data_IF_451107981549
#
_entry.id   IF_451107981549
#
_cell.length_a   1.000
_cell.length_b   1.000
_cell.length_c   1.000
_cell.angle_alpha   90.00
_cell.angle_beta   90.00
_cell.angle_gamma   90.00
#
_symmetry.space_group_name_H-M   'P 1'
#
loop_
_entity.id
_entity.type
_entity.pdbx_description
1 polymer ?
#
# COMPACT_ATOMS: atom_id res chain seq x y z
N UNK A 1 -37.88 -6.54 -24.33
CA UNK A 1 -36.70 -5.78 -22.90
C UNK A 1 -37.22 -4.41 -22.94
N UNK A 2 -37.42 -4.12 -21.10
CA UNK A 2 -38.02 -3.06 -21.13
C UNK A 2 -36.78 -2.11 -21.03
N UNK A 3 -37.02 -0.81 -21.80
CA UNK A 3 -36.14 0.17 -21.48
C UNK A 3 -35.08 0.41 -20.06
N UNK A 4 -36.11 0.04 -18.37
CA UNK A 4 -35.71 0.16 -17.40
C UNK A 4 -34.23 -0.86 -17.54
N UNK A 5 -34.17 -1.77 -18.04
CA UNK A 5 -33.58 -2.84 -18.21
C UNK A 5 -31.64 -2.43 -18.69
N UNK A 6 -31.99 -1.50 -19.35
CA UNK A 6 -31.33 -1.05 -20.41
C UNK A 6 -30.37 -0.18 -19.86
N UNK A 7 -31.28 0.75 -19.43
CA UNK A 7 -30.74 1.91 -18.35
C UNK A 7 -30.21 1.45 -17.26
N UNK A 8 -30.28 0.60 -16.48
CA UNK A 8 -30.05 -0.04 -15.61
C UNK A 8 -28.40 -0.93 -15.72
N UNK A 9 -28.47 -1.25 -17.17
CA UNK A 9 -26.94 -1.62 -17.87
C UNK A 9 -26.32 -0.86 -17.97
N UNK A 10 -26.31 0.42 -18.62
CA UNK A 10 -25.59 1.36 -19.23
C UNK A 10 -25.38 2.29 -17.61
N UNK A 11 -26.05 2.13 -16.62
CA UNK A 11 -25.31 2.19 -15.55
C UNK A 11 -24.47 2.21 -14.97
N UNK A 12 -24.09 0.71 -14.59
CA UNK A 12 -23.70 -0.12 -14.05
C UNK A 12 -22.23 -0.08 -14.65
N UNK A 13 -22.41 0.20 -16.19
CA UNK A 13 -21.41 -0.35 -16.95
C UNK A 13 -20.30 1.56 -16.60
N UNK A 14 -21.10 2.18 -16.72
CA UNK A 14 -20.61 3.97 -16.56
C UNK A 14 -19.80 3.81 -15.06
N UNK A 15 -20.35 2.92 -14.13
CA UNK A 15 -19.93 3.19 -12.84
C UNK A 15 -18.54 2.54 -12.49
N UNK A 16 -18.86 1.20 -13.46
CA UNK A 16 -17.70 0.57 -13.50
C UNK A 16 -16.44 0.72 -14.58
N UNK A 17 -16.88 1.40 -15.66
CA UNK A 17 -15.59 2.43 -16.12
C UNK A 17 -15.28 3.52 -15.24
N UNK A 18 -15.77 3.90 -14.56
CA UNK A 18 -15.70 5.29 -13.90
C UNK A 18 -14.39 5.21 -12.68
N UNK A 19 -15.12 3.74 -12.16
CA UNK A 19 -14.02 3.08 -10.97
C UNK A 19 -13.02 2.51 -11.47
N UNK A 20 -12.63 2.05 -12.98
CA UNK A 20 -11.67 1.56 -13.59
C UNK A 20 -10.25 2.76 -13.83
N UNK A 21 -11.08 4.28 -14.55
CA UNK A 21 -10.26 4.86 -14.90
C UNK A 21 -9.52 5.26 -13.36
N UNK A 22 -10.67 5.42 -12.61
CA UNK A 22 -10.18 5.96 -10.56
C UNK A 22 -8.55 5.52 -10.79
N UNK A 23 -8.87 3.38 -10.85
CA UNK A 23 -7.72 3.29 -10.37
C UNK A 23 -6.83 2.83 -11.26
N UNK A 24 -7.09 3.18 -12.30
CA UNK A 24 -5.34 3.47 -13.26
C UNK A 24 -4.95 4.57 -12.90
N UNK A 25 -5.36 5.68 -12.69
CA UNK A 25 -4.98 6.85 -12.48
C UNK A 25 -4.48 7.26 -11.72
N UNK A 26 -4.69 6.34 -10.50
CA UNK A 26 -4.06 6.30 -8.95
C UNK A 26 -2.92 5.52 -8.98
N UNK A 27 -3.21 4.38 -9.53
CA UNK A 27 -1.67 3.39 -10.26
C UNK A 27 -0.90 4.68 -10.94
N UNK A 28 -1.44 4.81 -12.12
CA UNK A 28 -0.12 5.95 -12.69
C UNK A 28 0.33 6.73 -11.85
N UNK A 29 -0.40 7.78 -10.82
CA UNK A 29 0.24 8.66 -10.40
C UNK A 29 1.33 8.11 -9.45
N UNK A 30 1.16 6.96 -8.66
CA UNK A 30 2.01 6.21 -7.20
C UNK A 30 2.83 5.42 -8.52
N UNK A 31 3.08 5.31 -9.86
CA UNK A 31 4.20 4.95 -10.41
C UNK A 31 5.24 6.09 -10.57
N UNK A 32 4.94 7.12 -10.89
CA UNK A 32 5.58 8.43 -10.93
C UNK A 32 6.26 8.42 -9.53
N UNK A 33 7.96 8.61 -9.64
CA UNK A 33 8.63 8.52 -8.34
C UNK A 33 8.60 7.24 -7.95
N UNK A 34 8.47 6.25 -8.22
CA UNK A 34 8.37 4.75 -7.55
C UNK A 34 10.00 4.74 -7.01
N UNK A 35 10.90 4.74 -7.96
CA UNK A 35 11.87 4.67 -7.93
C UNK A 35 12.36 5.20 -7.47
N UNK A 36 12.40 6.88 -6.75
CA UNK A 36 12.83 7.42 -5.75
C UNK A 36 12.31 6.58 -4.59
N UNK A 37 10.66 7.09 -4.29
CA UNK A 37 9.88 6.40 -3.28
C UNK A 37 11.39 4.49 -2.21
N UNK A 38 11.55 4.40 -3.54
CA UNK A 38 11.82 2.74 -2.96
C UNK A 38 13.52 3.48 -2.62
N UNK A 39 14.12 3.61 -3.45
CA UNK A 39 15.52 3.57 -3.00
C UNK A 39 15.31 4.66 -1.10
N UNK A 40 14.66 5.77 -1.02
CA UNK A 40 14.55 6.72 0.10
C UNK A 40 14.17 5.88 0.91
N UNK A 41 13.89 4.35 0.98
CA UNK A 41 13.26 3.29 1.82
C UNK A 41 14.39 2.85 2.46
N UNK A 42 15.88 2.90 1.54
CA UNK A 42 16.94 2.32 2.23
C UNK A 42 17.91 3.19 2.85
N UNK A 43 17.41 4.77 2.46
CA UNK A 43 18.33 5.93 2.38
C UNK A 43 18.20 6.74 3.69
N UNK A 44 17.20 6.30 4.40
CA UNK A 44 16.79 6.82 5.74
C UNK A 44 17.00 5.53 6.83
N UNK A 45 18.09 5.45 7.59
CA UNK A 45 18.07 4.86 8.97
C UNK A 45 17.37 5.46 9.33
N UNK A 46 16.99 6.38 9.81
CA UNK A 46 16.30 7.33 11.12
C UNK A 46 14.73 7.14 11.01
N UNK A 47 14.34 6.51 12.14
CA UNK A 47 13.52 6.58 13.44
C UNK A 47 13.02 5.52 13.96
N UNK A 48 13.51 4.62 14.70
CA UNK A 48 12.45 3.71 15.98
C UNK A 48 11.85 2.40 15.15
N UNK A 49 12.50 1.31 15.35
CA UNK A 49 12.34 0.23 14.87
C UNK A 49 10.37 -0.34 14.34
N UNK A 50 9.85 0.80 13.59
CA UNK A 50 8.59 0.49 13.35
C UNK A 50 8.18 0.54 11.92
N UNK A 51 7.82 -0.94 11.04
CA UNK A 51 7.62 -0.80 9.77
C UNK A 51 8.36 -0.64 8.70
N UNK A 52 8.91 -1.94 8.43
CA UNK A 52 9.46 -2.28 7.02
C UNK A 52 8.66 -1.49 5.92
N UNK A 53 8.68 -1.00 5.26
CA UNK A 53 8.18 -0.62 3.44
C UNK A 53 7.09 -1.94 2.97
N UNK A 54 5.98 -2.22 2.55
CA UNK A 54 5.88 -3.33 1.84
C UNK A 54 6.47 -3.35 0.70
N UNK A 55 6.79 -2.48 0.18
CA UNK A 55 7.38 -2.60 -1.10
C UNK A 55 9.08 -3.33 -1.14
N UNK A 56 9.78 -2.87 0.50
CA UNK A 56 11.09 -3.97 0.51
C UNK A 56 10.66 -5.34 0.74
N UNK A 57 9.73 -5.48 1.71
CA UNK A 57 9.22 -6.78 1.61
C UNK A 57 8.70 -7.58 0.85
N UNK A 58 8.06 -6.93 -0.10
CA UNK A 58 7.61 -7.65 -1.50
C UNK A 58 8.74 -8.37 -2.03
N UNK A 59 9.95 -7.72 -2.53
CA UNK A 59 11.24 -8.36 -3.19
C UNK A 59 11.59 -9.10 -2.43
N UNK A 60 11.70 -9.13 -1.12
CA UNK A 60 12.18 -10.11 -0.51
C UNK A 60 11.27 -11.08 -0.13
N UNK A 61 10.42 -11.26 -0.25
CA UNK A 61 9.39 -12.28 -0.19
C UNK A 61 9.65 -13.11 -1.59
N UNK A 62 9.43 -12.11 -2.79
CA UNK A 62 9.51 -12.82 -3.86
C UNK A 62 10.88 -13.50 -4.76
N UNK A 63 12.26 -12.75 -3.74
CA UNK A 63 14.06 -13.31 -3.94
C UNK A 63 14.12 -14.07 -3.07
N UNK A 64 13.00 -14.86 -1.63
CA UNK A 64 13.16 -14.92 -0.57
C UNK A 64 14.25 -14.94 0.25
N UNK A 65 14.98 -13.78 0.16
CA UNK A 65 16.17 -13.54 0.59
C UNK A 65 16.23 -12.09 0.88
N UNK A 66 16.39 -11.86 2.19
CA UNK A 66 16.76 -10.14 2.33
C UNK A 66 17.70 -9.36 1.52
N UNK A 67 17.17 -8.74 0.33
CA UNK A 67 17.99 -8.24 -0.23
C UNK A 67 17.95 -6.60 -0.50
N UNK A 68 18.51 -5.67 -0.25
CA UNK A 68 19.19 -4.10 -0.88
C UNK A 68 19.36 -4.45 -2.10
N UNK A 69 18.58 -4.51 -3.20
CA UNK A 69 18.42 -4.59 -4.41
C UNK A 69 18.22 -2.66 -4.90
N UNK A 70 19.11 -2.36 -5.62
CA UNK A 70 18.66 -1.03 -6.40
C UNK A 70 17.51 -1.19 -6.89
N UNK A 71 16.72 -0.40 -7.41
CA UNK A 71 15.21 -0.59 -7.63
C UNK A 71 15.46 -0.73 -9.26
N UNK A 72 16.50 -0.29 -10.30
CA UNK A 72 17.09 -0.26 -11.51
C UNK A 72 17.21 -1.94 -11.87
N UNK A 73 18.09 -2.47 -10.76
CA UNK A 73 18.30 -4.01 -11.15
C UNK A 73 16.60 -4.89 -10.90
N UNK A 74 15.54 -4.29 -10.25
CA UNK A 74 14.50 -5.31 -10.41
C UNK A 74 13.69 -5.49 -11.72
N UNK A 75 13.67 -6.65 -11.58
CA UNK A 75 13.03 -7.01 -13.02
C UNK A 75 11.87 -6.52 -13.56
N UNK A 76 10.86 -6.83 -14.71
CA UNK A 76 9.99 -5.53 -14.70
C UNK A 76 8.72 -6.26 -13.86
N UNK A 77 8.66 -7.57 -13.39
CA UNK A 77 7.81 -8.03 -13.02
C UNK A 77 7.49 -7.86 -11.40
N UNK A 78 9.42 -7.68 -10.70
CA UNK A 78 9.25 -7.38 -9.49
C UNK A 78 9.11 -5.85 -9.40
N UNK A 79 9.18 -5.16 -9.81
CA UNK A 79 8.41 -3.30 -10.30
C UNK A 79 6.98 -3.54 -10.57
N UNK A 80 6.58 -4.26 -11.24
CA UNK A 80 5.06 -4.06 -10.95
C UNK A 80 4.38 -4.68 -9.82
N UNK A 81 5.05 -5.34 -9.20
CA UNK A 81 4.30 -6.26 -7.82
C UNK A 81 5.21 -4.80 -6.49
N UNK A 82 6.07 -3.98 -7.19
CA UNK A 82 6.53 -2.83 -6.18
C UNK A 82 5.48 -2.42 -6.02
N UNK A 83 5.10 -1.71 -7.22
CA UNK A 83 3.99 -0.72 -7.46
C UNK A 83 2.70 -1.47 -6.80
N UNK A 84 2.52 -2.50 -6.77
CA UNK A 84 1.55 -2.93 -6.04
C UNK A 84 1.59 -2.69 -4.45
N UNK A 85 2.44 -3.50 -3.86
CA UNK A 85 2.68 -3.49 -2.50
C UNK A 85 3.30 -1.76 -2.29
N UNK A 86 3.37 -0.72 -3.09
CA UNK A 86 3.38 0.73 -2.46
C UNK A 86 1.55 0.40 -2.80
N UNK A 87 0.96 0.47 -3.65
CA UNK A 87 -0.70 0.70 -3.58
C UNK A 87 -1.35 -0.39 -2.42
N UNK A 88 -1.16 -0.66 -1.40
CA UNK A 88 -1.49 -1.27 -0.27
C UNK A 88 -1.10 -0.58 0.36
N UNK A 89 -0.43 0.34 0.72
CA UNK A 89 0.21 1.44 1.81
C UNK A 89 -0.57 2.33 1.56
N UNK A 90 -0.76 2.92 0.47
CA UNK A 90 -1.15 4.05 0.37
C UNK A 90 -2.44 4.63 -0.19
N UNK A 91 -2.94 3.61 -0.88
CA UNK A 91 -4.66 3.68 -1.71
C UNK A 91 -5.49 2.58 -0.34
N UNK A 92 -6.98 3.55 -0.89
CA UNK A 92 -7.82 2.30 0.15
C UNK A 92 -7.59 1.03 -0.36
N UNK A 93 -8.10 0.43 0.69
CA UNK A 93 -7.99 -1.42 0.39
C UNK A 93 -9.11 -2.13 -0.71
N UNK A 94 -9.99 -1.07 -0.50
CA UNK A 94 -10.90 -1.98 -2.35
C UNK A 94 -10.02 -1.54 -3.41
N UNK A 95 -9.38 -0.02 -3.69
CA UNK A 95 -8.83 0.27 -4.75
C UNK A 95 -7.36 -0.74 -5.04
N UNK A 96 -6.77 -1.00 -3.95
CA UNK A 96 -5.61 -2.27 -3.87
C UNK A 96 -6.35 -3.17 -4.30
N UNK A 97 -7.25 -3.92 -4.02
CA UNK A 97 -7.48 -5.35 -3.90
C UNK A 97 -8.32 -5.73 -5.83
N UNK A 98 -9.24 -4.46 -5.52
CA UNK A 98 -9.53 -4.52 -7.29
C UNK A 98 -8.48 -4.33 -8.37
N UNK A 99 -7.16 -3.52 -8.43
CA UNK A 99 -5.88 -3.52 -9.38
C UNK A 99 -5.55 -5.05 -8.96
N UNK A 100 -5.45 -5.65 -7.51
CA UNK A 100 -5.02 -7.31 -7.51
C UNK A 100 -5.54 -7.85 -8.47
N UNK A 101 -6.73 -7.95 -9.10
CA UNK A 101 -7.41 -8.81 -10.14
C UNK A 101 -6.39 -8.84 -11.61
N UNK A 102 -5.38 -7.85 -11.94
CA UNK A 102 -4.91 -7.84 -12.76
C UNK A 102 -3.03 -8.36 -12.54
N UNK A 103 -3.47 -9.04 -11.73
CA UNK A 103 -2.28 -10.30 -11.49
C UNK A 103 -2.38 -11.68 -11.73
N UNK A 104 -1.25 -12.23 -11.97
CA UNK A 104 -0.92 -13.79 -11.71
C UNK A 104 -1.70 -13.92 -10.59
N UNK A 105 -2.04 -15.54 -10.51
CA UNK A 105 -2.26 -16.13 -9.10
C UNK A 105 -1.58 -15.88 -7.94
N UNK A 106 0.06 -16.23 -8.23
CA UNK A 106 1.15 -16.22 -7.39
C UNK A 106 0.92 -14.46 -6.34
N UNK A 107 1.14 -13.64 -7.51
CA UNK A 107 1.09 -12.38 -7.49
C UNK A 107 -0.16 -11.64 -6.23
N UNK A 108 -1.38 -12.02 -6.90
CA UNK A 108 -2.59 -11.79 -6.05
C UNK A 108 -2.24 -12.23 -4.49
N UNK A 109 -1.98 -13.99 -4.08
CA UNK A 109 -1.90 -14.12 -2.88
C UNK A 109 -0.83 -12.90 -2.05
N UNK A 110 0.55 -12.62 -2.77
CA UNK A 110 1.24 -12.19 -2.10
C UNK A 110 0.68 -10.54 -2.12
N UNK A 111 -0.33 -9.70 -2.65
CA UNK A 111 -0.60 -9.00 -2.29
C UNK A 111 -1.55 -9.14 -1.08
N UNK A 112 -2.21 -9.85 -1.14
CA UNK A 112 -3.34 -10.37 -0.15
C UNK A 112 -2.40 -10.53 0.94
N UNK A 113 -1.53 -11.38 1.41
CA UNK A 113 -0.51 -11.30 2.62
C UNK A 113 -0.21 -10.10 3.24
N UNK A 114 0.05 -9.09 1.77
CA UNK A 114 0.83 -8.13 2.65
C UNK A 114 -0.04 -6.93 2.84
N UNK A 115 -1.25 -7.26 2.29
CA UNK A 115 -2.63 -6.21 2.36
C UNK A 115 -3.06 -6.49 4.44
N UNK A 116 -2.80 -7.64 4.83
CA UNK A 116 -3.06 -8.87 5.55
C UNK A 116 -2.05 -8.32 6.77
N UNK A 117 -0.46 -7.98 6.45
CA UNK A 117 -0.18 -7.68 7.50
C UNK A 117 -0.01 -5.97 7.26
N UNK A 118 -0.57 -5.28 6.58
CA UNK A 118 -0.84 -4.22 6.83
C UNK A 118 -2.13 -3.63 7.94
N UNK A 119 -3.43 -4.59 7.63
CA UNK A 119 -3.99 -4.22 8.75
C UNK A 119 -3.59 -5.14 9.96
N UNK A 120 -2.35 -6.21 10.36
CA UNK A 120 -2.20 -6.16 11.40
C UNK A 120 -1.66 -5.40 12.43
N UNK A 121 -0.54 -4.58 11.38
CA UNK A 121 -0.29 -2.93 12.01
C UNK A 121 -0.60 -2.45 13.53
N UNK A 122 -0.19 -2.35 14.35
CA UNK A 122 -1.38 -2.06 15.39
C UNK A 122 -1.25 -0.32 15.01
N UNK A 123 -2.66 0.28 15.27
CA UNK A 123 -2.62 1.53 15.38
C UNK A 123 -1.44 2.32 16.15
N UNK A 124 -0.98 3.06 15.60
CA UNK A 124 0.05 3.96 17.15
C UNK A 124 -0.76 4.10 17.55
N UNK A 125 0.06 4.12 19.13
CA UNK A 125 -0.56 4.72 20.45
C UNK A 125 -0.71 6.32 19.84
N UNK A 126 -1.84 7.64 19.47
CA UNK A 126 -2.16 8.88 19.13
C UNK A 126 -1.66 9.22 20.29
N UNK A 127 -0.35 10.05 20.44
CA UNK A 127 0.84 10.07 21.50
C UNK A 127 0.03 11.40 22.42
N UNK A 128 -0.33 10.26 23.20
CA UNK A 128 -1.10 11.19 24.53
C UNK A 128 -0.28 11.19 25.89
N UNK A 129 1.43 10.57 25.79
CA UNK A 129 2.38 10.68 26.58
C UNK A 129 2.44 12.03 27.01
N UNK A 130 2.47 13.05 26.35
CA UNK A 130 2.47 14.56 26.39
C UNK A 130 1.41 15.28 27.73
N UNK A 131 0.66 14.71 27.33
CA UNK A 131 -0.61 14.72 28.51
C UNK A 131 0.06 14.23 30.07
N UNK A 132 -0.08 12.67 29.80
CA UNK A 132 0.13 12.03 30.59
C UNK A 132 1.54 12.50 31.73
N UNK A 133 2.65 12.84 30.98
CA UNK A 133 3.75 13.73 31.46
C UNK A 133 3.44 14.75 31.92
N UNK A 134 3.09 15.48 31.52
CA UNK A 134 2.63 16.73 32.05
C UNK A 134 2.05 16.17 33.41
N UNK A 135 0.72 15.60 33.37
CA UNK A 135 -0.02 15.00 34.39
C UNK A 135 0.70 14.27 35.72
N UNK A 136 1.97 13.80 35.33
CA UNK A 136 2.78 12.92 36.48
C UNK A 136 3.59 14.36 36.98
N UNK A 137 4.29 14.60 36.11
CA UNK A 137 4.94 16.31 36.84
C UNK A 137 4.59 17.23 37.56
N UNK A 138 3.05 17.46 37.43
CA UNK A 138 2.19 18.16 38.23
C UNK A 138 2.20 17.36 39.95
N UNK A 139 2.05 15.99 39.60
CA UNK A 139 1.93 15.36 40.68
C UNK A 139 2.88 15.21 41.60
N UNK A 140 4.37 15.30 40.68
CA UNK A 140 5.34 14.99 41.61
C UNK A 140 6.28 16.47 42.06
N UNK A 141 5.26 17.67 41.96
CA UNK A 141 5.64 19.40 42.84
C UNK A 141 4.86 18.94 43.91
N UNK A 142 4.76 18.43 44.40
CA UNK A 142 3.75 18.26 46.24
C UNK A 142 4.59 17.63 46.86
#
# INVERSE_FOLDING_TARGET
MSLSILLLFVSVVAIWLFGHRLVRRRFAQLNIGLADRYNSTFAAPTHDETEQSLMVLCVDLMRRATCEVPFDQLTAHEKKMVLHAHGVEMLPSWMSRYASYGLAKAGRVLIGKLRDIKSSRPDRPKQHFGAIKRQQQLRSRV
#
